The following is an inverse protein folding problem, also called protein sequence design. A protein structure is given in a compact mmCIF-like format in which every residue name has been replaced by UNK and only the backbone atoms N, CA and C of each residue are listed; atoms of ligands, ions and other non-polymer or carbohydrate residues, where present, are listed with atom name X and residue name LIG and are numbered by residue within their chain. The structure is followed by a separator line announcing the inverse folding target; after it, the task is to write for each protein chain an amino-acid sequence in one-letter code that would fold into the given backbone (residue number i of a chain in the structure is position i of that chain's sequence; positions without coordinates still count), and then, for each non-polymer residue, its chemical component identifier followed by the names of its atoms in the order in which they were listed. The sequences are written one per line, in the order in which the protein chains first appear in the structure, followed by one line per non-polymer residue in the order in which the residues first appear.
data_IF_905877141958
#
_entry.id   IF_905877141958
#
_cell.length_a   1.000
_cell.length_b   1.000
_cell.length_c   1.000
_cell.angle_alpha   90.00
_cell.angle_beta   90.00
_cell.angle_gamma   90.00
#
_symmetry.space_group_name_H-M   'P 1'
#
loop_
_entity.id
_entity.type
_entity.pdbx_description
1 polymer ?
#
# COMPACT_ATOMS: atom_id res chain seq x y z
N UNK A 1 2.83 30.44 8.60
CA UNK A 1 2.22 31.34 7.06
C UNK A 1 2.28 30.42 6.19
N UNK A 2 0.81 30.59 5.48
CA UNK A 2 0.52 29.63 4.50
C UNK A 2 1.51 29.96 3.10
N UNK A 3 2.64 28.89 2.84
CA UNK A 3 3.02 29.26 1.12
C UNK A 3 2.45 28.54 0.10
N UNK A 4 1.54 29.81 -0.29
CA UNK A 4 1.04 29.78 -1.36
C UNK A 4 2.11 29.44 -2.28
N UNK A 5 1.85 28.36 -3.02
CA UNK A 5 2.77 27.92 -3.93
C UNK A 5 1.73 28.37 -5.53
N UNK A 6 3.07 29.66 -6.00
CA UNK A 6 2.51 30.36 -6.62
C UNK A 6 2.20 29.38 -7.74
N UNK A 7 1.48 29.09 -9.10
CA UNK A 7 1.21 28.33 -10.24
C UNK A 7 2.70 28.79 -11.28
N UNK A 8 3.26 27.83 -11.92
CA UNK A 8 4.40 27.85 -12.73
C UNK A 8 3.52 28.55 -13.59
N UNK A 9 3.49 30.08 -14.18
CA UNK A 9 3.22 30.57 -15.35
C UNK A 9 4.19 30.19 -16.72
N UNK A 10 4.72 28.92 -16.47
CA UNK A 10 5.69 28.50 -17.90
C UNK A 10 4.81 28.38 -18.72
N UNK A 11 5.06 28.92 -20.20
CA UNK A 11 4.12 28.84 -21.29
C UNK A 11 4.76 27.52 -21.73
N UNK A 12 5.11 25.98 -21.41
CA UNK A 12 4.95 25.10 -21.96
C UNK A 12 3.71 24.39 -21.49
N UNK A 13 2.64 23.88 -22.51
CA UNK A 13 2.05 22.76 -21.91
C UNK A 13 2.25 21.62 -21.18
N UNK A 14 2.21 21.62 -19.80
CA UNK A 14 2.70 20.37 -19.08
C UNK A 14 1.98 19.58 -19.36
N UNK A 15 1.35 19.01 -20.50
CA UNK A 15 0.80 17.55 -21.51
C UNK A 15 1.69 17.14 -22.24
N UNK A 16 2.56 18.13 -22.73
CA UNK A 16 3.23 17.49 -24.08
C UNK A 16 4.65 16.30 -23.56
N UNK A 17 4.80 15.75 -22.50
CA UNK A 17 5.63 15.48 -22.05
C UNK A 17 5.28 14.89 -20.63
N UNK A 18 5.44 13.16 -20.68
CA UNK A 18 6.03 12.65 -18.95
C UNK A 18 6.73 13.72 -17.70
N UNK A 19 7.81 14.36 -18.55
CA UNK A 19 8.73 15.12 -17.85
C UNK A 19 7.93 16.16 -17.59
N UNK A 20 7.22 17.00 -18.77
CA UNK A 20 6.56 18.25 -17.92
C UNK A 20 5.39 18.17 -17.79
N UNK A 21 4.86 17.01 -17.53
CA UNK A 21 3.49 16.89 -16.18
C UNK A 21 4.14 16.66 -15.06
N UNK A 22 5.13 15.85 -14.74
CA UNK A 22 6.05 15.27 -13.67
C UNK A 22 6.18 16.78 -13.01
N UNK A 23 7.26 17.42 -13.77
CA UNK A 23 7.48 18.71 -13.22
C UNK A 23 6.40 19.79 -12.73
N UNK A 24 5.10 19.81 -13.31
CA UNK A 24 4.34 20.02 -13.07
C UNK A 24 3.33 19.99 -11.61
N UNK A 25 3.21 18.79 -11.47
CA UNK A 25 3.01 17.87 -10.70
C UNK A 25 3.54 17.39 -9.04
N UNK A 26 5.04 17.60 -9.46
CA UNK A 26 5.90 17.36 -7.99
C UNK A 26 5.76 18.58 -6.91
N UNK A 27 5.63 19.61 -7.54
CA UNK A 27 5.51 20.60 -6.42
C UNK A 27 3.86 20.59 -5.07
N UNK A 28 3.16 20.11 -6.09
CA UNK A 28 1.88 20.10 -5.31
C UNK A 28 1.38 18.78 -4.87
N UNK A 29 2.02 17.62 -5.44
CA UNK A 29 2.97 16.00 -4.82
C UNK A 29 3.26 16.29 -3.22
N UNK A 30 4.97 17.09 -3.00
CA UNK A 30 5.60 17.08 -2.04
C UNK A 30 4.56 18.19 -1.09
N UNK A 31 3.80 19.03 -1.84
CA UNK A 31 3.07 19.51 -0.72
C UNK A 31 2.16 19.23 0.06
N UNK A 32 1.50 18.09 -0.44
CA UNK A 32 0.21 17.31 0.07
C UNK A 32 0.47 16.23 0.95
N UNK A 33 1.89 15.62 0.49
CA UNK A 33 2.56 14.42 1.46
C UNK A 33 4.01 15.09 2.56
N UNK A 34 4.78 16.18 2.16
CA UNK A 34 5.93 16.13 3.04
C UNK A 34 5.36 17.71 3.55
N UNK A 35 4.89 18.72 3.27
CA UNK A 35 4.26 19.55 4.23
C UNK A 35 3.62 19.46 5.52
N UNK A 36 4.35 19.82 6.62
CA UNK A 36 3.85 19.59 8.07
C UNK A 36 2.29 19.71 8.07
N UNK A 37 1.75 18.69 8.10
CA UNK A 37 0.19 18.46 8.68
C UNK A 37 -0.31 18.82 9.45
N UNK A 38 -1.13 19.87 9.92
CA UNK A 38 -1.59 19.79 11.55
C UNK A 38 -2.24 18.26 11.79
N UNK A 39 -1.75 17.47 12.99
CA UNK A 39 -2.47 16.53 12.76
C UNK A 39 -3.63 16.85 13.78
N UNK A 40 -4.20 18.05 13.80
CA UNK A 40 -4.97 18.48 14.37
C UNK A 40 -6.17 18.47 14.29
N UNK A 41 -6.30 18.27 12.40
CA UNK A 41 -7.47 18.89 11.82
C UNK A 41 -7.25 17.02 11.08
N UNK A 42 -6.71 16.09 11.33
CA UNK A 42 -7.01 14.84 10.38
C UNK A 42 -6.97 15.18 8.71
N UNK A 43 -6.13 16.06 8.17
CA UNK A 43 -6.12 16.75 7.05
C UNK A 43 -4.85 16.85 6.46
N UNK A 44 -4.82 16.94 4.87
CA UNK A 44 -3.64 17.00 4.12
C UNK A 44 -3.52 17.91 4.06
N UNK A 45 -2.16 19.11 3.63
CA UNK A 45 -2.00 20.09 3.16
C UNK A 45 -3.29 20.92 2.48
N UNK A 46 -3.79 21.73 1.81
CA UNK A 46 -4.53 21.82 1.26
C UNK A 46 -4.13 22.83 -0.04
N UNK A 47 -4.31 22.16 -1.23
CA UNK A 47 -3.76 22.69 -2.33
C UNK A 47 -5.04 23.82 -2.76
N UNK A 48 -3.82 25.04 -3.73
CA UNK A 48 -5.09 26.25 -4.14
C UNK A 48 -6.08 25.48 -5.33
N UNK A 49 -7.42 25.49 -5.67
CA UNK A 49 -8.44 25.41 -6.32
C UNK A 49 -7.52 25.25 -8.19
N UNK A 50 -6.81 26.40 -8.08
CA UNK A 50 -6.52 26.96 -9.62
C UNK A 50 -5.31 25.97 -9.55
N UNK A 51 -4.67 25.45 -9.10
CA UNK A 51 -3.57 24.41 -9.12
C UNK A 51 -3.95 23.31 -9.47
N UNK A 52 -5.18 23.13 -8.61
CA UNK A 52 -5.80 21.62 -8.15
C UNK A 52 -6.61 21.72 -9.64
N UNK A 53 -7.34 22.53 -10.45
CA UNK A 53 -8.37 22.13 -11.53
C UNK A 53 -6.83 22.24 -12.67
N UNK A 54 -5.90 22.94 -12.94
CA UNK A 54 -4.86 22.56 -13.74
C UNK A 54 -4.28 21.59 -13.85
N UNK A 55 -3.70 21.02 -12.33
CA UNK A 55 -3.12 19.60 -12.61
C UNK A 55 -4.76 18.52 -13.07
N UNK A 56 -5.65 18.68 -12.76
CA UNK A 56 -6.61 17.85 -13.56
C UNK A 56 -6.55 18.20 -14.60
N UNK A 57 -6.26 19.35 -15.59
CA UNK A 57 -6.53 19.54 -16.95
C UNK A 57 -5.33 19.09 -17.73
N UNK A 58 -4.17 19.22 -17.04
CA UNK A 58 -3.33 18.70 -17.44
C UNK A 58 -2.77 17.25 -17.84
N UNK A 59 -3.30 16.42 -16.38
CA UNK A 59 -3.37 14.79 -16.43
C UNK A 59 -4.48 14.28 -18.09
N UNK A 60 -5.68 14.61 -18.01
CA UNK A 60 -6.79 14.74 -18.63
C UNK A 60 -6.29 15.62 -20.35
N UNK A 61 -5.40 16.22 -20.48
CA UNK A 61 -4.65 16.43 -21.62
C UNK A 61 -3.64 15.33 -21.79
N UNK A 62 -2.65 14.76 -21.35
CA UNK A 62 -1.76 14.19 -21.36
C UNK A 62 -2.00 12.76 -21.67
N UNK A 63 -3.27 11.72 -21.04
CA UNK A 63 -3.89 10.96 -21.60
C UNK A 63 -4.42 10.79 -22.97
N UNK A 64 -5.32 12.33 -23.26
CA UNK A 64 -6.42 12.41 -24.44
C UNK A 64 -4.82 12.42 -25.67
N UNK A 65 -3.85 13.19 -25.41
CA UNK A 65 -2.49 13.68 -26.36
C UNK A 65 -1.86 12.39 -26.65
N UNK A 66 -1.45 11.04 -25.35
CA UNK A 66 -1.04 9.88 -25.75
C UNK A 66 -2.15 8.83 -26.43
N UNK A 67 -3.47 9.19 -26.32
CA UNK A 67 -4.74 8.09 -27.30
C UNK A 67 -4.16 8.88 -28.52
N UNK A 68 -4.27 10.02 -28.96
CA UNK A 68 -4.44 10.33 -30.69
C UNK A 68 -3.24 10.03 -30.93
N UNK A 69 -1.89 9.66 -30.39
CA UNK A 69 -0.57 9.79 -30.98
C UNK A 69 -0.33 7.76 -31.07
N UNK A 70 -1.54 7.35 -30.56
CA UNK A 70 -1.77 5.69 -31.16
C UNK A 70 -2.23 5.45 -32.27
N UNK A 71 -1.41 5.60 -33.17
CA UNK A 71 -2.16 5.27 -34.47
C UNK A 71 -3.14 3.89 -34.51
N UNK A 72 -4.23 3.88 -35.02
CA UNK A 72 -5.43 3.15 -35.42
C UNK A 72 -4.52 1.92 -35.98
N UNK A 73 -4.34 0.73 -35.34
CA UNK A 73 -4.05 -0.40 -35.73
C UNK A 73 -4.95 -0.68 -36.62
N UNK A 74 -5.18 -0.54 -37.59
CA UNK A 74 -5.79 -0.99 -39.20
C UNK A 74 -4.88 -1.48 -39.67
N UNK A 75 -5.07 -3.17 -39.54
CA UNK A 75 -4.29 -4.60 -40.14
C UNK A 75 -3.25 -3.96 -40.49
N UNK A 76 -2.47 -5.15 -40.07
CA UNK A 76 -1.40 -6.05 -40.93
C UNK A 76 -0.32 -6.67 -40.25
N UNK A 77 -0.28 -7.93 -39.86
CA UNK A 77 1.15 -8.70 -39.41
C UNK A 77 1.43 -9.09 -37.90
N UNK A 78 0.81 -9.93 -37.72
CA UNK A 78 1.27 -10.98 -36.13
C UNK A 78 2.70 -11.27 -36.53
N UNK A 79 3.28 -10.53 -35.80
CA UNK A 79 4.71 -12.03 -35.99
C UNK A 79 5.85 -10.55 -35.01
N UNK A 80 5.38 -9.75 -33.90
CA UNK A 80 6.34 -9.54 -32.40
C UNK A 80 5.11 -8.85 -31.29
N UNK A 81 5.81 -9.39 -30.55
CA UNK A 81 5.30 -8.43 -29.44
C UNK A 81 5.81 -7.02 -29.12
N UNK A 82 6.11 -6.35 -30.10
CA UNK A 82 6.19 -4.77 -29.56
C UNK A 82 5.10 -4.24 -28.40
N UNK A 83 5.68 -4.16 -27.42
CA UNK A 83 4.94 -3.39 -26.07
C UNK A 83 4.51 -2.04 -26.73
N UNK A 84 3.27 -1.94 -26.99
CA UNK A 84 2.71 -0.45 -27.57
C UNK A 84 2.61 0.29 -25.80
N UNK A 85 3.28 1.30 -26.09
CA UNK A 85 3.48 2.01 -24.35
C UNK A 85 2.12 1.61 -24.25
N UNK A 86 1.65 1.39 -23.07
CA UNK A 86 0.24 1.43 -22.02
C UNK A 86 -0.30 2.89 -21.94
N UNK A 87 -0.89 3.81 -22.40
CA UNK A 87 -1.33 5.11 -22.24
C UNK A 87 -1.52 4.98 -20.37
N UNK A 88 -0.74 5.87 -20.03
CA UNK A 88 -0.51 5.92 -18.44
C UNK A 88 0.59 5.36 -17.58
N UNK A 89 0.70 4.40 -18.58
CA UNK A 89 1.69 3.29 -17.33
C UNK A 89 3.04 3.51 -16.59
N UNK A 90 3.47 4.91 -17.71
CA UNK A 90 4.63 5.61 -17.65
C UNK A 90 4.57 6.84 -16.06
N UNK A 91 3.28 7.32 -15.94
CA UNK A 91 3.36 8.19 -14.95
C UNK A 91 2.81 7.58 -13.68
N UNK A 92 1.56 6.38 -14.20
CA UNK A 92 1.94 5.17 -12.92
C UNK A 92 3.20 5.15 -12.14
N UNK A 93 4.34 4.45 -12.98
CA UNK A 93 5.55 3.60 -12.72
C UNK A 93 5.76 5.33 -12.06
N UNK A 94 5.96 6.49 -12.06
CA UNK A 94 6.44 7.52 -11.87
C UNK A 94 6.18 7.91 -10.26
N UNK A 95 4.79 7.63 -10.66
CA UNK A 95 3.93 8.01 -8.58
C UNK A 95 4.61 6.39 -7.84
N UNK A 96 4.58 5.25 -8.34
CA UNK A 96 5.12 4.10 -8.03
C UNK A 96 6.44 4.69 -7.00
N UNK A 97 7.25 4.99 -7.94
CA UNK A 97 8.49 5.13 -7.33
C UNK A 97 8.80 6.50 -6.60
N UNK A 98 8.00 7.51 -6.70
CA UNK A 98 7.51 8.77 -5.77
C UNK A 98 7.08 8.32 -4.48
N UNK A 99 6.22 7.60 -4.42
CA UNK A 99 5.80 6.84 -3.05
C UNK A 99 6.57 6.07 -2.50
N UNK A 100 7.22 5.41 -2.98
CA UNK A 100 8.37 4.77 -2.47
C UNK A 100 9.70 5.62 -1.65
N UNK A 101 9.75 6.19 -2.55
CA UNK A 101 10.90 7.41 -2.10
C UNK A 101 10.41 8.25 -0.80
N UNK A 102 8.99 8.40 -0.98
CA UNK A 102 8.50 9.15 0.50
C UNK A 102 8.47 8.35 1.78
N UNK A 103 8.23 6.76 1.13
CA UNK A 103 8.18 5.70 2.43
C UNK A 103 9.86 5.64 2.93
N UNK A 104 10.38 5.65 1.63
CA UNK A 104 11.90 6.00 2.38
C UNK A 104 12.57 6.61 3.15
N UNK A 105 11.97 7.95 2.61
CA UNK A 105 12.47 9.16 3.42
C UNK A 105 11.84 8.54 4.97
N UNK A 106 10.52 8.13 5.07
CA UNK A 106 10.27 8.26 6.57
C UNK A 106 10.92 7.14 7.31
N UNK A 107 11.33 5.50 6.51
CA UNK A 107 11.60 4.85 7.09
C UNK A 107 13.64 5.36 7.06
N UNK A 108 14.13 6.13 6.93
CA UNK A 108 15.38 6.52 7.38
C UNK A 108 15.46 7.74 8.48
N UNK A 109 14.26 8.12 8.92
CA UNK A 109 14.15 9.10 9.81
C UNK A 109 13.90 8.38 11.03
N UNK A 110 13.22 6.84 11.18
CA UNK A 110 12.87 6.52 11.96
C UNK A 110 13.95 6.27 13.23
N UNK A 111 12.92 6.56 14.27
CA UNK A 111 14.25 6.48 15.68
C UNK A 111 15.09 6.04 15.59
N UNK A 112 16.30 5.78 16.64
CA UNK A 112 16.81 4.38 16.78
C UNK A 112 16.35 3.49 17.99
N UNK A 113 15.84 4.26 18.72
CA UNK A 113 14.95 3.64 20.33
C UNK A 113 13.68 2.96 19.88
N UNK A 114 13.46 1.74 20.40
CA UNK A 114 12.12 1.05 20.59
C UNK A 114 11.03 1.74 21.03
N UNK A 115 10.82 2.45 21.81
CA UNK A 115 10.13 3.05 22.60
C UNK A 115 8.90 4.05 21.43
N UNK A 116 10.14 4.89 21.06
CA UNK A 116 9.81 6.04 20.15
C UNK A 116 8.96 6.22 19.14
N UNK A 117 9.88 4.62 18.53
CA UNK A 117 9.35 4.14 17.36
C UNK A 117 7.99 3.60 17.22
N UNK A 118 7.42 3.03 17.30
CA UNK A 118 5.78 3.15 17.09
C UNK A 118 5.01 4.25 17.51
N UNK A 119 5.16 5.45 18.27
CA UNK A 119 4.91 6.25 17.66
C UNK A 119 5.15 7.07 17.08
N UNK A 120 6.51 7.15 16.64
CA UNK A 120 7.09 7.38 15.28
C UNK A 120 6.01 6.91 13.75
N UNK A 121 5.95 5.68 13.77
CA UNK A 121 5.26 4.84 12.70
C UNK A 121 3.78 5.06 12.71
N UNK A 122 3.36 5.26 13.61
CA UNK A 122 1.87 5.48 13.84
C UNK A 122 1.26 6.69 13.12
N UNK A 123 2.49 7.92 13.48
CA UNK A 123 2.64 10.06 13.48
C UNK A 123 3.11 9.58 11.65
N UNK A 124 3.75 8.67 11.18
CA UNK A 124 4.35 9.13 10.09
C UNK A 124 3.52 8.79 8.94
N UNK A 125 2.86 7.20 9.56
CA UNK A 125 1.75 6.30 9.00
C UNK A 125 0.51 7.47 8.57
N UNK A 126 -0.09 8.09 9.66
CA UNK A 126 -1.05 9.03 9.65
C UNK A 126 -1.21 9.92 8.46
N UNK A 127 -0.04 10.64 8.75
CA UNK A 127 0.46 12.22 7.40
C UNK A 127 0.30 11.70 6.36
N UNK A 128 1.24 10.55 6.16
CA UNK A 128 1.33 9.47 4.52
C UNK A 128 0.49 9.35 4.14
N UNK A 129 -1.17 8.93 4.72
CA UNK A 129 -1.88 8.28 4.51
C UNK A 129 -3.04 9.55 4.04
N UNK A 130 -3.19 10.48 4.67
CA UNK A 130 -3.64 11.57 4.71
C UNK A 130 -2.94 12.50 3.31
N UNK A 131 -1.83 12.62 2.80
CA UNK A 131 -1.14 12.97 2.12
C UNK A 131 -1.84 11.97 0.79
N UNK A 132 -1.35 10.96 0.76
CA UNK A 132 -1.70 9.54 -0.37
C UNK A 132 -2.92 9.48 -0.55
N UNK A 133 -4.23 9.84 0.51
CA UNK A 133 -5.62 10.29 -0.10
C UNK A 133 -5.71 11.52 -0.79
N UNK A 134 -4.90 12.41 -0.90
CA UNK A 134 -5.40 13.66 -1.48
C UNK A 134 -4.64 13.69 -2.46
N UNK A 135 -3.42 13.05 -2.97
CA UNK A 135 -3.01 12.68 -4.20
C UNK A 135 -3.89 11.88 -4.93
N UNK A 136 -4.72 10.84 -4.38
CA UNK A 136 -5.12 9.93 -5.24
C UNK A 136 -6.95 10.49 -5.75
N UNK A 137 -7.33 11.95 -4.88
CA UNK A 137 -8.42 12.70 -4.94
C UNK A 137 -7.62 13.49 -6.47
N UNK A 138 -6.57 13.90 -6.55
CA UNK A 138 -5.98 15.63 -7.51
C UNK A 138 -6.08 14.35 -8.43
N UNK A 139 -5.57 12.88 -8.51
CA UNK A 139 -4.94 12.11 -9.75
C UNK A 139 -6.13 11.43 -10.20
N UNK A 140 -7.11 11.13 -9.91
CA UNK A 140 -8.18 10.33 -9.91
C UNK A 140 -8.41 9.88 -11.59
N UNK A 141 -7.94 10.79 -12.28
CA UNK A 141 -7.67 10.51 -13.72
C UNK A 141 -6.94 9.00 -14.45
N UNK A 142 -5.66 9.30 -13.49
CA UNK A 142 -5.31 7.80 -13.69
C UNK A 142 -5.70 6.56 -13.43
N UNK A 143 -6.62 6.61 -12.08
CA UNK A 143 -6.99 5.45 -11.75
C UNK A 143 -8.82 5.16 -12.59
N UNK A 144 -9.52 6.10 -12.96
CA UNK A 144 -10.10 5.94 -13.92
C UNK A 144 -10.36 5.33 -15.19
N UNK A 145 -8.75 5.83 -15.96
CA UNK A 145 -8.42 5.67 -17.40
C UNK A 145 -7.44 4.29 -17.63
N UNK A 146 -6.20 4.29 -16.60
CA UNK A 146 -5.09 3.49 -16.55
C UNK A 146 -5.48 2.53 -15.10
N UNK A 147 -5.51 2.45 -14.01
CA UNK A 147 -5.84 1.45 -13.39
C UNK A 147 -7.32 0.89 -13.93
N UNK A 148 -8.25 1.49 -13.53
CA UNK A 148 -9.03 0.55 -14.35
C UNK A 148 -9.27 -0.54 -15.54
N UNK A 149 -8.15 -0.19 -16.66
CA UNK A 149 -8.14 -0.48 -17.46
C UNK A 149 -7.35 -1.74 -17.65
N UNK A 150 -6.03 -1.62 -16.51
CA UNK A 150 -5.11 -2.87 -16.53
C UNK A 150 -5.79 -3.61 -15.46
N UNK A 151 -6.62 -3.96 -14.72
CA UNK A 151 -7.02 -4.60 -13.81
C UNK A 151 -8.06 -5.44 -14.73
N UNK A 152 -9.01 -4.02 -15.50
CA UNK A 152 -9.75 -5.11 -16.90
C UNK A 152 -8.79 -5.92 -17.70
N UNK A 153 -7.49 -5.50 -17.78
CA UNK A 153 -6.88 -6.55 -18.41
C UNK A 153 -5.93 -7.67 -17.57
N UNK A 154 -6.32 -7.61 -16.78
CA UNK A 154 -5.71 -8.92 -15.78
C UNK A 154 -4.70 -8.30 -15.06
N UNK A 155 -4.09 -7.40 -14.48
CA UNK A 155 -2.67 -6.92 -14.23
C UNK A 155 -3.50 -6.18 -12.57
N UNK A 156 -4.87 -6.59 -12.42
CA UNK A 156 -5.05 -6.24 -10.69
C UNK A 156 -4.43 -6.91 -9.96
N UNK A 157 -4.46 -6.36 -8.47
CA UNK A 157 -4.42 -7.01 -7.48
C UNK A 157 -4.54 -8.75 -7.10
N UNK A 158 -5.93 -8.98 -8.26
CA UNK A 158 -6.67 -10.44 -8.35
C UNK A 158 -6.77 -10.66 -9.52
N UNK A 159 -5.92 -11.51 -10.46
CA UNK A 159 -5.73 -11.66 -11.74
C UNK A 159 -6.82 -12.93 -11.75
N UNK A 160 -7.42 -13.45 -12.93
CA UNK A 160 -8.22 -14.60 -13.53
C UNK A 160 -7.15 -15.70 -13.39
N UNK A 161 -6.16 -15.77 -13.80
CA UNK A 161 -4.88 -16.67 -13.92
C UNK A 161 -5.02 -17.28 -12.20
N UNK A 162 -4.80 -16.92 -11.35
CA UNK A 162 -4.55 -16.46 -9.60
C UNK A 162 -5.66 -17.63 -9.13
N UNK A 163 -6.90 -16.78 -9.54
CA UNK A 163 -8.21 -17.53 -9.16
C UNK A 163 -8.37 -19.29 -10.01
N UNK A 164 -8.24 -19.18 -11.48
CA UNK A 164 -8.48 -20.38 -12.14
C UNK A 164 -6.89 -21.37 -11.50
N UNK A 165 -5.54 -20.87 -11.29
CA UNK A 165 -5.09 -21.78 -10.70
C UNK A 165 -5.01 -22.03 -8.77
N UNK A 166 -5.42 -21.23 -8.29
CA UNK A 166 -6.15 -21.47 -6.75
C UNK A 166 -7.40 -22.62 -6.85
N UNK A 167 -8.34 -22.57 -8.10
CA UNK A 167 -9.69 -23.82 -7.74
C UNK A 167 -9.11 -24.97 -8.68
N UNK A 168 -7.89 -24.77 -9.08
CA UNK A 168 -7.31 -26.08 -10.13
C UNK A 168 -6.34 -26.71 -8.92
N UNK A 169 -6.05 -26.02 -8.14
CA UNK A 169 -5.18 -26.80 -6.73
C UNK A 169 -5.96 -27.20 -5.81
N UNK A 170 -7.68 -27.01 -5.81
CA UNK A 170 -8.93 -27.55 -5.18
C UNK A 170 -9.14 -28.33 -6.09
N UNK A 171 -8.84 -29.58 -6.54
CA UNK A 171 -9.04 -30.09 -7.37
C UNK A 171 -9.86 -30.83 -7.49
N UNK A 172 -11.07 -30.34 -7.05
CA UNK A 172 -12.67 -30.89 -7.10
C UNK A 172 -13.37 -29.78 -7.77
N UNK A 173 -13.09 -28.64 -7.75
CA UNK A 173 -13.83 -27.26 -7.98
C UNK A 173 -14.28 -26.80 -9.57
N UNK A 174 -13.32 -27.36 -10.75
CA UNK A 174 -13.30 -26.79 -11.88
C UNK A 174 -13.87 -27.94 -13.14
N UNK A 175 -14.56 -28.43 -13.66
CA UNK A 175 -15.17 -29.43 -14.82
C UNK A 175 -14.93 -29.12 -15.92
N UNK A 176 -14.49 -29.20 -17.16
CA UNK A 176 -14.78 -28.48 -18.31
C UNK A 176 -16.27 -28.34 -18.76
N UNK A 177 -16.90 -28.97 -18.01
CA UNK A 177 -18.29 -29.02 -18.74
C UNK A 177 -18.74 -26.94 -17.45
N UNK A 178 -17.97 -26.77 -16.90
CA UNK A 178 -18.89 -25.18 -15.92
C UNK A 178 -19.24 -24.77 -16.85
N UNK A 179 -20.42 -24.62 -16.62
CA UNK A 179 -21.01 -23.56 -17.91
C UNK A 179 -20.13 -21.85 -17.43
N UNK A 180 -20.55 -21.00 -17.91
CA UNK A 180 -20.12 -19.38 -17.65
C UNK A 180 -20.77 -19.06 -16.58
N UNK A 181 -21.90 -19.11 -16.42
CA UNK A 181 -22.43 -18.09 -15.11
C UNK A 181 -21.77 -19.18 -13.89
N UNK A 182 -21.73 -20.63 -13.91
CA UNK A 182 -20.70 -21.71 -12.81
C UNK A 182 -19.86 -20.73 -12.44
N UNK A 183 -18.80 -20.82 -13.58
CA UNK A 183 -17.04 -20.28 -13.65
C UNK A 183 -17.39 -18.57 -12.76
N UNK A 184 -18.43 -18.45 -13.39
CA UNK A 184 -18.55 -16.16 -12.75
C UNK A 184 -19.00 -16.85 -10.88
N UNK A 185 -19.49 -17.47 -10.94
CA UNK A 185 -19.42 -17.55 -9.32
C UNK A 185 -19.09 -18.09 -8.26
N UNK A 186 -17.96 -19.22 -9.34
CA UNK A 186 -16.47 -19.68 -8.58
C UNK A 186 -15.90 -18.44 -8.19
N UNK A 187 -15.41 -17.77 -9.32
CA UNK A 187 -14.82 -16.55 -9.26
C UNK A 187 -15.30 -15.65 -8.05
N UNK A 188 -16.61 -15.26 -8.17
CA UNK A 188 -17.14 -14.49 -7.18
C UNK A 188 -16.45 -15.09 -5.93
N UNK A 189 -16.86 -16.66 -5.90
CA UNK A 189 -16.77 -17.35 -4.34
C UNK A 189 -15.17 -17.25 -3.81
N UNK A 190 -14.32 -17.65 -5.05
CA UNK A 190 -12.69 -17.58 -4.74
C UNK A 190 -12.65 -16.08 -3.88
N UNK A 191 -13.09 -15.29 -5.03
CA UNK A 191 -12.77 -13.77 -4.17
C UNK A 191 -13.19 -13.43 -2.44
N UNK A 192 -14.15 -13.60 -2.73
CA UNK A 192 -14.61 -13.70 -1.55
C UNK A 192 -14.04 -14.32 -0.31
N UNK A 193 -13.26 -15.41 -0.47
CA UNK A 193 -12.47 -16.64 0.33
C UNK A 193 -11.39 -15.80 0.28
N UNK A 194 -11.06 -15.10 -0.66
CA UNK A 194 -9.52 -14.20 -0.47
C UNK A 194 -9.20 -13.07 0.43
N UNK A 195 -10.85 -12.45 0.66
CA UNK A 195 -10.71 -10.83 1.21
C UNK A 195 -11.49 -11.74 2.34
N UNK A 196 -11.69 -12.91 3.01
CA UNK A 196 -11.83 -13.46 4.36
C UNK A 196 -10.18 -12.86 5.15
N UNK A 197 -9.35 -13.29 4.62
CA UNK A 197 -7.65 -13.05 5.25
C UNK A 197 -8.26 -11.72 5.82
N UNK A 198 -8.65 -10.91 5.13
CA UNK A 198 -8.70 -9.45 5.50
C UNK A 198 -9.63 -8.98 6.55
N UNK A 199 -10.73 -10.31 6.62
CA UNK A 199 -11.36 -9.77 7.85
C UNK A 199 -12.88 -9.24 7.05
N UNK A 200 -12.99 -9.60 5.76
CA UNK A 200 -14.26 -9.38 4.90
C UNK A 200 -15.19 -10.88 4.99
N UNK A 201 -16.29 -10.63 5.65
CA UNK A 201 -17.30 -11.85 5.61
C UNK A 201 -18.26 -11.11 4.65
N UNK A 202 -19.01 -12.51 3.83
CA UNK A 202 -20.23 -12.10 3.22
C UNK A 202 -20.85 -11.57 3.75
N UNK A 203 -22.00 -10.38 3.24
CA UNK A 203 -23.17 -9.78 3.30
C UNK A 203 -22.88 -8.55 4.60
N UNK A 204 -21.58 -7.92 4.37
CA UNK A 204 -20.78 -6.64 5.10
C UNK A 204 -20.99 -5.86 4.14
N UNK A 205 -21.38 -4.46 4.76
CA UNK A 205 -21.31 -3.44 4.13
C UNK A 205 -20.27 -3.43 2.81
N UNK A 206 -20.83 -2.25 2.08
CA UNK A 206 -19.95 -1.90 0.49
C UNK A 206 -18.64 -1.07 1.34
N UNK A 207 -18.68 -0.42 2.29
CA UNK A 207 -17.51 0.26 2.69
C UNK A 207 -16.27 -0.98 3.36
N UNK A 208 -16.94 -1.74 4.19
CA UNK A 208 -16.23 -2.99 4.31
C UNK A 208 -15.93 -3.79 3.59
N UNK A 209 -16.08 -3.86 2.53
CA UNK A 209 -15.40 -4.62 0.94
C UNK A 209 -14.46 -3.94 0.57
N UNK A 210 -15.13 -2.58 0.27
CA UNK A 210 -13.81 -1.50 -0.44
C UNK A 210 -12.70 -1.40 0.71
N UNK A 211 -12.66 -1.64 1.58
CA UNK A 211 -11.53 -1.25 2.74
C UNK A 211 -10.67 -2.71 2.94
N UNK A 212 -11.41 -3.73 2.52
CA UNK A 212 -10.85 -5.34 2.58
C UNK A 212 -9.82 -5.29 1.34
N UNK A 213 -11.02 -4.82 0.00
CA UNK A 213 -10.50 -4.29 -1.12
C UNK A 213 -9.04 -4.02 -0.82
N UNK A 214 -9.23 -3.06 -0.63
CA UNK A 214 -7.55 -1.71 -0.38
C UNK A 214 -6.78 -2.57 0.44
N UNK A 215 -6.97 -2.75 1.22
CA UNK A 215 -5.89 -4.05 2.15
C UNK A 215 -5.31 -4.86 1.43
N UNK A 216 -6.04 -5.91 0.77
CA UNK A 216 -5.92 -6.91 -0.48
C UNK A 216 -4.92 -6.44 -1.28
N UNK A 217 -5.19 -5.24 -1.89
CA UNK A 217 -4.47 -4.17 -3.04
C UNK A 217 -2.94 -3.85 -2.29
N UNK A 218 -2.98 -3.63 -1.20
CA UNK A 218 -1.75 -2.90 -0.78
C UNK A 218 -0.47 -4.29 -0.39
N UNK A 219 -1.61 -5.26 0.01
CA UNK A 219 -0.68 -6.24 0.42
C UNK A 219 -0.47 -6.94 -1.36
N UNK A 220 -0.46 -6.67 -2.28
CA UNK A 220 -0.13 -7.35 -3.46
C UNK A 220 1.35 -6.81 -3.89
N UNK A 221 1.57 -7.93 -4.81
CA UNK A 221 2.95 -7.80 -4.94
C UNK A 221 3.22 -6.17 -5.79
N UNK A 222 4.74 -6.33 -6.16
CA UNK A 222 4.94 -4.87 -6.75
C UNK A 222 4.34 -4.89 -8.37
N UNK A 223 4.49 -6.19 -9.26
CA UNK A 223 4.34 -6.18 -10.45
C UNK A 223 2.49 -5.64 -10.60
N UNK A 224 1.60 -5.90 -9.60
CA UNK A 224 0.17 -5.59 -9.89
C UNK A 224 -0.03 -3.86 -9.82
N UNK A 225 -0.68 -3.55 -10.58
CA UNK A 225 -1.35 -2.50 -11.04
C UNK A 225 -2.28 -2.25 -10.33
N UNK A 226 -3.01 -1.09 -9.06
CA UNK A 226 -3.59 -0.81 -7.55
C UNK A 226 -3.78 0.28 -7.97
N UNK A 227 -5.13 0.63 -7.71
CA UNK A 227 -5.10 2.04 -6.93
C UNK A 227 -4.00 3.17 -6.42
N UNK A 228 -4.35 4.25 -6.47
CA UNK A 228 -3.24 5.09 -6.05
C UNK A 228 -3.34 5.20 -4.79
N UNK A 229 -4.13 5.16 -4.06
CA UNK A 229 -4.05 5.22 -2.43
C UNK A 229 -3.57 3.97 -2.25
N UNK A 230 -3.59 2.84 -2.42
CA UNK A 230 -3.66 1.29 -2.20
C UNK A 230 -2.16 1.07 -2.73
N UNK A 231 -1.26 1.82 -3.69
CA UNK A 231 -0.21 1.88 -4.39
C UNK A 231 0.69 2.52 -2.87
N UNK A 232 0.13 3.51 -2.48
CA UNK A 232 0.89 4.50 -1.41
C UNK A 232 0.92 3.20 -0.18
N UNK A 233 0.18 2.72 -0.03
CA UNK A 233 -0.19 1.65 1.58
C UNK A 233 1.07 0.48 1.27
N UNK A 234 1.05 -0.01 -0.29
CA UNK A 234 1.80 -1.18 -0.78
C UNK A 234 3.46 -0.27 -0.59
N UNK A 235 3.74 0.63 -0.56
CA UNK A 235 4.95 1.31 -0.47
C UNK A 235 5.11 1.30 0.86
N UNK A 236 4.49 2.09 1.68
CA UNK A 236 4.79 2.15 3.01
C UNK A 236 4.95 0.59 3.89
N UNK A 237 4.46 -0.27 2.93
CA UNK A 237 4.46 -1.76 3.88
C UNK A 237 6.01 -2.03 3.31
N UNK A 238 6.23 -2.10 1.77
CA UNK A 238 7.59 -2.55 1.86
C UNK A 238 8.50 -1.66 1.76
N UNK A 239 9.01 -0.63 1.50
CA UNK A 239 9.83 0.36 2.14
C UNK A 239 10.09 0.91 3.82
N UNK A 240 9.12 1.21 4.55
CA UNK A 240 8.95 0.69 6.43
C UNK A 240 8.73 -0.37 6.84
N UNK A 241 7.38 -1.07 6.79
CA UNK A 241 7.07 -1.95 7.79
C UNK A 241 7.83 -3.18 7.40
N UNK A 242 7.99 -4.01 6.53
CA UNK A 242 8.22 -5.20 5.93
C UNK A 242 10.23 -5.23 6.65
N UNK A 243 11.16 -4.04 6.27
CA UNK A 243 12.20 -4.25 6.84
C UNK A 243 12.27 -4.14 8.44
N UNK A 244 11.28 -3.58 9.00
CA UNK A 244 11.27 -3.73 10.68
C UNK A 244 10.59 -4.73 11.64
N UNK A 245 9.96 -5.99 10.87
CA UNK A 245 9.63 -7.13 10.46
C UNK A 245 10.76 -8.06 10.26
N UNK A 246 11.67 -7.89 9.41
CA UNK A 246 12.86 -9.12 9.16
C UNK A 246 13.49 -8.93 10.94
N UNK A 247 13.70 -10.14 11.06
CA UNK A 247 14.22 -10.80 12.23
C UNK A 247 16.03 -10.97 11.89
N UNK A 248 17.30 -9.85 12.77
CA UNK A 248 18.52 -10.01 12.26
C UNK A 248 18.98 -11.41 11.80
N UNK A 249 19.39 -12.19 10.66
CA UNK A 249 20.06 -13.39 10.91
C UNK A 249 21.51 -13.40 11.78
N UNK A 250 21.84 -13.75 13.36
CA UNK A 250 23.03 -13.62 13.71
C UNK A 250 23.77 -14.56 12.77
N UNK A 251 25.15 -14.72 12.23
CA UNK A 251 25.84 -15.70 11.61
C UNK A 251 26.22 -16.08 12.76
N UNK A 252 25.93 -17.35 12.75
CA UNK A 252 26.45 -18.43 13.84
C UNK A 252 27.94 -18.79 13.22
N UNK A 253 29.02 -18.39 13.61
CA UNK A 253 30.44 -18.58 13.41
C UNK A 253 30.42 -19.59 14.59
N UNK A 254 30.58 -20.74 13.98
CA UNK A 254 31.19 -22.23 14.42
C UNK A 254 30.99 -22.56 15.72
N UNK A 255 30.52 -23.50 16.36
CA UNK A 255 30.17 -24.51 17.37
C UNK A 255 31.33 -24.19 18.15
N UNK A 256 31.62 -24.54 19.34
CA UNK A 256 32.02 -25.84 20.48
C UNK A 256 31.52 -26.54 20.83
N UNK A 257 31.09 -27.84 20.66
CA UNK A 257 30.81 -28.78 21.25
C UNK A 257 30.56 -28.94 22.71
N UNK A 258 29.56 -28.37 23.52
CA UNK A 258 29.56 -29.20 24.27
C UNK A 258 27.76 -28.98 25.26
N UNK A 259 27.17 -30.25 24.93
CA UNK A 259 25.92 -30.02 25.53
C UNK A 259 25.13 -29.33 27.18
N UNK A 260 24.79 -28.42 27.59
CA UNK A 260 24.37 -28.62 28.41
C UNK A 260 22.95 -29.30 28.82
N UNK A 261 22.50 -30.00 30.20
CA UNK A 261 21.29 -30.24 29.85
C UNK A 261 19.77 -29.56 30.25
N UNK A 262 19.01 -29.81 29.36
CA UNK A 262 17.92 -28.72 29.56
C UNK A 262 17.05 -28.75 30.96
N UNK A 263 16.44 -27.91 31.53
CA UNK A 263 15.86 -27.49 32.64
C UNK A 263 14.65 -27.17 32.06
N UNK A 264 13.52 -27.90 32.61
CA UNK A 264 12.52 -27.16 32.81
C UNK A 264 11.81 -25.80 33.10
N UNK A 265 11.22 -25.27 32.22
CA UNK A 265 9.89 -23.91 32.48
C UNK A 265 10.63 -22.95 32.96
N UNK A 266 11.17 -22.28 31.71
CA UNK A 266 11.26 -20.81 31.51
C UNK A 266 11.01 -20.02 30.38
N UNK A 267 10.27 -19.19 29.75
CA UNK A 267 9.81 -18.40 28.63
C UNK A 267 11.10 -17.90 27.96
N UNK A 268 11.49 -19.21 26.72
CA UNK A 268 13.41 -18.65 26.07
C UNK A 268 12.76 -17.43 25.96
N UNK A 269 13.92 -16.62 26.09
CA UNK A 269 14.10 -15.21 25.86
C UNK A 269 15.05 -14.92 24.43
N UNK A 270 15.57 -15.65 23.88
CA UNK A 270 16.71 -15.54 23.02
C UNK A 270 16.34 -16.10 21.58
N UNK A 271 14.88 -15.72 21.12
CA UNK A 271 14.55 -15.63 19.75
C UNK A 271 14.78 -14.11 19.01
N UNK A 272 15.43 -13.86 18.25
CA UNK A 272 15.90 -12.58 17.57
C UNK A 272 14.55 -12.05 17.15
N UNK A 273 13.69 -11.02 17.48
CA UNK A 273 12.61 -10.44 17.10
C UNK A 273 12.89 -9.69 16.10
N UNK A 274 12.15 -9.38 15.22
CA UNK A 274 12.01 -8.08 14.16
C UNK A 274 12.08 -6.62 15.23
N UNK A 275 12.63 -5.78 14.78
CA UNK A 275 12.84 -4.73 15.90
C UNK A 275 11.41 -4.01 15.65
N UNK A 276 10.68 -3.61 14.97
CA UNK A 276 9.07 -3.69 15.51
C UNK A 276 8.38 -4.33 16.43
N UNK A 277 8.98 -6.07 16.68
CA UNK A 277 8.05 -6.33 17.37
C UNK A 277 8.69 -6.74 18.84
N UNK A 278 10.03 -6.00 19.47
CA UNK A 278 10.85 -5.51 20.47
C UNK A 278 10.47 -3.86 20.52
N UNK A 279 9.95 -3.27 19.62
CA UNK A 279 9.42 -2.09 19.79
C UNK A 279 8.47 -2.00 20.90
N UNK A 280 7.26 -3.03 20.10
CA UNK A 280 5.75 -3.40 20.38
C UNK A 280 5.97 -3.65 21.71
N UNK A 281 6.83 -4.62 22.11
CA UNK A 281 6.98 -5.12 23.46
C UNK A 281 7.08 -4.34 24.36
N UNK A 282 8.33 -3.36 24.40
CA UNK A 282 8.69 -2.86 24.98
C UNK A 282 7.70 -1.72 25.52
N UNK A 283 6.66 -1.06 24.47
CA UNK A 283 5.77 0.29 24.85
C UNK A 283 4.44 -0.90 25.86
N UNK A 284 4.41 -1.94 25.18
CA UNK A 284 3.23 -2.83 26.40
C UNK A 284 3.86 -3.09 27.59
N UNK A 285 5.17 -3.19 27.93
CA UNK A 285 5.64 -3.47 28.88
C UNK A 285 6.60 -2.35 29.47
N UNK A 286 6.65 -1.17 29.43
CA UNK A 286 6.92 0.17 29.95
C UNK A 286 5.82 0.22 31.04
N UNK A 287 6.67 0.67 31.78
CA UNK A 287 5.72 1.40 33.11
C UNK A 287 6.10 2.88 33.10
N UNK A 288 6.61 3.19 32.02
CA UNK A 288 6.45 4.91 31.92
C UNK A 288 5.25 5.64 31.34
N UNK A 289 4.46 4.77 30.34
CA UNK A 289 3.85 5.29 29.51
C UNK A 289 2.50 4.46 30.54
N UNK A 290 1.24 5.37 30.21
CA UNK A 290 -0.41 5.53 30.96
C UNK A 290 -0.75 4.04 30.15
N UNK A 291 -1.76 3.39 30.60
CA UNK A 291 -2.54 2.71 30.19
C UNK A 291 -3.59 3.30 29.09
N UNK A 292 -3.63 4.36 28.52
CA UNK A 292 -4.37 4.61 27.89
C UNK A 292 -3.61 4.85 26.47
N UNK A 293 -2.55 5.71 26.99
CA UNK A 293 -1.49 5.57 25.59
C UNK A 293 -0.74 4.15 25.10
N UNK A 294 -0.73 3.23 26.29
CA UNK A 294 -0.34 2.10 25.43
C UNK A 294 -1.67 1.37 24.40
N UNK A 295 -2.41 1.60 25.37
CA UNK A 295 -4.15 1.05 24.29
C UNK A 295 -3.93 1.81 23.18
N UNK A 296 -4.08 3.34 23.00
CA UNK A 296 -3.97 3.98 21.43
C UNK A 296 -2.87 3.69 20.71
N UNK A 297 -1.28 3.53 21.32
CA UNK A 297 -0.04 2.92 20.15
C UNK A 297 -0.85 1.96 19.78
N UNK A 298 -0.79 1.08 20.60
CA UNK A 298 -1.33 -0.59 20.25
C UNK A 298 -2.54 -0.11 18.92
N UNK A 299 -3.54 -0.11 19.50
CA UNK A 299 -4.80 0.29 18.55
C UNK A 299 -4.21 0.98 17.30
N UNK A 300 -3.34 2.17 17.09
CA UNK A 300 -2.79 2.97 16.01
C UNK A 300 -2.21 1.76 15.31
N UNK A 301 -1.40 1.03 16.08
CA UNK A 301 -0.69 0.33 15.23
C UNK A 301 -1.20 -1.10 14.37
N UNK A 302 -1.49 -1.29 15.45
CA UNK A 302 -3.08 -2.74 14.37
C UNK A 302 -3.95 -1.80 13.00
N UNK A 303 -4.16 -0.64 13.47
CA UNK A 303 -4.64 -0.02 12.19
C UNK A 303 -4.02 0.27 11.04
N UNK A 304 -2.28 0.48 11.31
CA UNK A 304 -1.15 0.75 10.22
C UNK A 304 -1.08 -0.70 9.74
N UNK A 305 -0.84 -1.56 10.79
CA UNK A 305 -0.33 -2.81 9.53
C UNK A 305 -1.49 -3.37 9.11
N UNK A 306 -3.10 -3.52 9.63
CA UNK A 306 -4.05 -4.04 9.13
C UNK A 306 -4.25 -3.35 7.61
N UNK A 307 -4.29 -1.54 7.48
CA UNK A 307 -4.32 -0.57 6.35
C UNK A 307 -3.15 -1.13 5.36
N UNK A 308 -1.93 -1.34 6.09
CA UNK A 308 -0.80 -1.84 4.72
C UNK A 308 -1.14 -3.18 4.28
N UNK A 309 -1.53 -3.95 4.37
CA UNK A 309 -1.55 -5.12 3.83
C UNK A 309 -1.44 -5.92 4.31
N UNK A 310 -0.89 -6.24 5.88
CA UNK A 310 -0.05 -7.22 6.94
C UNK A 310 -1.24 -8.25 7.37
N UNK A 311 -1.26 -9.36 7.01
CA UNK A 311 -2.34 -10.30 6.90
C UNK A 311 -2.82 -10.58 8.59
N UNK A 312 -3.74 -10.84 8.88
CA UNK A 312 -4.35 -11.13 10.21
C UNK A 312 -4.01 -12.86 11.04
N UNK A 313 -2.92 -13.51 10.38
CA UNK A 313 -2.57 -14.38 10.66
C UNK A 313 -1.22 -13.86 11.13
N UNK A 314 -0.65 -13.10 11.00
CA UNK A 314 0.58 -12.46 11.20
C UNK A 314 0.80 -12.56 12.64
N UNK A 315 1.69 -12.75 13.25
CA UNK A 315 2.06 -13.01 14.76
C UNK A 315 1.99 -11.63 15.41
N UNK A 316 2.29 -10.83 14.65
CA UNK A 316 2.15 -9.09 15.76
C UNK A 316 1.23 -8.54 15.67
N UNK A 317 0.06 -8.99 14.84
CA UNK A 317 -1.13 -8.59 14.75
C UNK A 317 -2.25 -9.53 15.53
N UNK A 318 -1.70 -10.60 15.65
CA UNK A 318 -2.44 -11.55 16.62
C UNK A 318 -2.16 -10.74 17.88
N UNK A 319 -0.82 -10.29 17.98
CA UNK A 319 -0.52 -10.04 19.98
C UNK A 319 -1.58 -8.73 20.12
N UNK A 320 -1.24 -7.85 18.69
CA UNK A 320 -2.16 -6.41 19.06
C UNK A 320 -3.76 -6.95 19.64
N UNK A 321 -4.03 -7.22 18.36
CA UNK A 321 -5.52 -7.72 18.69
C UNK A 321 -5.92 -8.63 19.93
N UNK A 322 -5.36 -9.73 20.55
CA UNK A 322 -5.49 -9.70 21.80
C UNK A 322 -5.30 -8.84 23.02
N UNK A 323 -4.05 -8.24 23.00
CA UNK A 323 -3.88 -7.26 23.93
C UNK A 323 -5.07 -6.09 23.99
N UNK A 324 -5.67 -5.69 22.73
CA UNK A 324 -6.76 -4.38 22.57
C UNK A 324 -8.38 -5.04 22.97
N UNK A 325 -8.56 -6.22 22.31
CA UNK A 325 -9.82 -6.91 23.03
C UNK A 325 -9.45 -7.14 24.78
N UNK A 326 -8.35 -7.45 25.50
CA UNK A 326 -8.31 -7.56 26.34
C UNK A 326 -8.04 -6.71 27.41
N UNK A 327 -7.66 -5.18 26.94
CA UNK A 327 -7.98 -3.47 27.64
C UNK A 327 -9.39 -2.87 27.17
N UNK A 328 -10.20 -3.53 26.44
CA UNK A 328 -11.12 -3.09 26.16
C UNK A 328 -12.21 -3.55 26.75
#
# INVERSE_FOLDING_TARGET
MSTVLNSPSGSANPATSLSALWAYLLPALDHILKSPSELHNRKAPAIDFGLYAGIHSACYNYFTAQTEHQPASANTNKLAPQKSPHTGSDIYAQLDNYFAEAAREISLNAPIDDIPLVQYIVNSYNRYTLGAQSANRLLNYINRHYVKRAVDEGRGWLNLADVIQALAKDTKEITPEDTREIMAKKIRESRIKELAKWGFLEGQTPEQLAFAESCAEAASSLDRVVPISSLAHRRFRTEVIEPLLIVPKVKATSKPKHSIPKSPTTPNPARPKGRLARALREVLESNNLDAKARLDLASGLAKVLEAVGIPSDHTLRKKLDKYISSSS
#
